data_IF_382643595327
#
_entry.id   IF_382643595327
#
_cell.length_a   1.000
_cell.length_b   1.000
_cell.length_c   1.000
_cell.angle_alpha   90.00
_cell.angle_beta   90.00
_cell.angle_gamma   90.00
#
_symmetry.space_group_name_H-M   'P 1'
#
loop_
_entity.id
_entity.type
_entity.pdbx_description
1 polymer ?
#
# COMPACT_ATOMS: atom_id res chain seq x y z
N UNK A 1 8.77 -19.24 7.34
CA UNK A 1 8.02 -18.28 7.52
C UNK A 1 6.69 -18.84 7.22
N UNK A 2 5.15 -18.47 7.92
CA UNK A 2 4.43 -19.06 8.57
C UNK A 2 2.83 -18.48 6.99
N UNK A 3 2.14 -18.94 6.92
CA UNK A 3 0.81 -18.99 5.88
C UNK A 3 -0.35 -18.63 6.35
N UNK A 4 -1.53 -17.77 6.17
CA UNK A 4 -2.22 -17.65 7.03
C UNK A 4 -3.85 -17.69 5.80
N UNK A 5 -4.84 -18.14 6.19
CA UNK A 5 -5.93 -17.95 4.88
C UNK A 5 -7.03 -16.83 5.52
N UNK A 6 -7.42 -16.11 5.00
CA UNK A 6 -8.49 -15.29 5.68
C UNK A 6 -9.92 -16.26 5.41
N UNK A 7 -10.54 -15.93 6.62
CA UNK A 7 -11.88 -16.23 6.80
C UNK A 7 -12.93 -15.41 6.68
N UNK A 8 -14.53 -15.79 5.69
CA UNK A 8 -14.62 -14.35 5.70
C UNK A 8 -15.94 -14.27 6.87
N UNK A 9 -16.16 -13.27 7.48
CA UNK A 9 -17.04 -12.24 8.67
C UNK A 9 -17.29 -11.49 8.58
N UNK A 10 -19.15 -11.76 9.05
CA UNK A 10 -19.88 -11.04 9.06
C UNK A 10 -19.82 -10.21 10.75
N UNK A 11 -19.72 -8.60 10.36
CA UNK A 11 -19.37 -7.45 11.47
C UNK A 11 -20.49 -7.13 12.07
N UNK A 12 -21.34 -7.22 11.22
CA UNK A 12 -23.03 -6.09 11.66
C UNK A 12 -23.86 -7.81 11.65
N UNK A 13 -23.81 -8.89 11.78
CA UNK A 13 -24.87 -9.79 12.05
C UNK A 13 -26.09 -10.04 11.50
N UNK A 14 -25.79 -9.75 10.03
CA UNK A 14 -27.29 -9.59 8.94
C UNK A 14 -26.89 -11.20 7.75
N UNK A 15 -25.66 -11.97 8.58
CA UNK A 15 -25.42 -13.41 7.69
C UNK A 15 -24.81 -13.07 6.31
N UNK A 16 -24.60 -12.12 5.95
CA UNK A 16 -23.54 -11.72 4.78
C UNK A 16 -22.60 -11.13 5.43
N UNK A 17 -21.25 -12.36 4.67
CA UNK A 17 -19.87 -11.08 4.96
C UNK A 17 -19.60 -10.28 4.90
N UNK A 18 -19.07 -9.29 5.64
CA UNK A 18 -18.95 -7.85 5.16
C UNK A 18 -16.80 -7.44 4.48
N UNK A 19 -16.15 -8.66 5.17
CA UNK A 19 -15.01 -9.04 4.98
C UNK A 19 -14.61 -9.75 5.24
N UNK A 20 -13.20 -10.28 4.76
CA UNK A 20 -12.24 -11.61 5.38
C UNK A 20 -11.38 -11.06 6.33
N UNK A 21 -11.13 -11.73 7.09
CA UNK A 21 -9.65 -11.75 8.25
C UNK A 21 -9.57 -13.15 8.78
N UNK A 22 -7.99 -12.98 9.25
CA UNK A 22 -7.70 -13.78 9.79
C UNK A 22 -6.83 -13.29 11.47
N UNK A 23 -6.17 -14.01 12.31
CA UNK A 23 -5.37 -13.74 13.58
C UNK A 23 -4.57 -14.43 13.60
N UNK A 24 -3.53 -14.18 13.75
CA UNK A 24 -1.80 -15.02 13.70
C UNK A 24 -1.26 -14.70 14.86
N UNK A 25 -0.39 -15.62 15.82
CA UNK A 25 -0.06 -15.28 17.32
C UNK A 25 1.47 -15.42 16.62
N UNK A 26 1.95 -14.86 17.42
CA UNK A 26 3.94 -14.68 17.42
C UNK A 26 4.35 -15.83 17.90
N UNK A 27 3.82 -17.07 18.47
CA UNK A 27 4.11 -18.33 18.71
C UNK A 27 3.99 -19.14 17.68
N UNK A 28 2.97 -18.61 16.52
CA UNK A 28 2.72 -19.55 15.37
C UNK A 28 4.00 -19.52 14.49
N UNK A 29 5.02 -18.73 14.11
CA UNK A 29 6.16 -18.23 14.11
C UNK A 29 7.63 -18.76 14.80
N UNK A 30 6.97 -19.60 16.11
CA UNK A 30 8.08 -20.18 16.56
C UNK A 30 8.49 -21.55 16.55
N UNK A 31 10.13 -21.87 16.00
CA UNK A 31 10.64 -22.98 16.00
C UNK A 31 10.86 -23.48 16.93
N UNK A 32 10.73 -23.37 18.05
CA UNK A 32 11.67 -24.07 19.34
C UNK A 32 12.69 -22.28 19.66
N UNK A 33 12.24 -21.57 20.24
CA UNK A 33 13.01 -20.87 21.00
C UNK A 33 13.03 -21.44 22.17
N UNK A 34 13.85 -20.74 22.99
CA UNK A 34 14.65 -21.48 24.38
C UNK A 34 15.38 -20.80 25.33
N UNK A 35 15.37 -20.65 26.64
CA UNK A 35 16.46 -19.39 27.20
C UNK A 35 17.22 -21.19 27.92
N UNK A 36 18.61 -20.57 27.84
CA UNK A 36 19.56 -21.79 28.22
C UNK A 36 19.39 -22.74 29.49
N UNK A 37 18.63 -21.57 30.45
CA UNK A 37 18.65 -21.92 31.98
C UNK A 37 16.79 -22.39 31.85
N UNK A 38 16.28 -23.00 30.83
CA UNK A 38 14.92 -23.91 30.96
C UNK A 38 13.84 -22.32 31.52
N UNK A 39 14.26 -21.51 31.13
CA UNK A 39 12.92 -20.52 31.92
C UNK A 39 12.27 -20.15 30.77
N UNK A 40 10.79 -19.77 30.86
CA UNK A 40 10.25 -19.58 29.84
C UNK A 40 10.98 -18.48 28.80
N UNK A 41 10.16 -17.51 28.08
CA UNK A 41 10.38 -16.96 26.84
C UNK A 41 9.12 -16.39 26.68
N UNK A 42 8.61 -14.69 26.34
CA UNK A 42 8.00 -14.20 26.08
C UNK A 42 7.65 -14.57 24.38
N UNK A 43 6.93 -14.42 23.71
CA UNK A 43 7.09 -14.32 21.99
C UNK A 43 6.22 -13.52 21.57
N UNK A 44 6.34 -11.99 20.89
CA UNK A 44 5.39 -10.98 20.39
C UNK A 44 6.38 -10.65 18.91
N UNK A 45 5.41 -9.54 18.50
CA UNK A 45 5.61 -9.14 17.48
C UNK A 45 6.30 -7.53 17.38
N UNK A 46 7.24 -7.59 18.26
CA UNK A 46 7.59 -6.00 18.91
C UNK A 46 8.22 -6.06 19.76
N UNK A 47 8.64 -5.03 20.63
CA UNK A 47 9.45 -4.80 22.06
C UNK A 47 8.44 -5.02 22.87
N UNK A 48 7.05 -4.88 22.79
CA UNK A 48 6.16 -5.02 23.64
C UNK A 48 5.75 -6.63 23.39
N UNK A 49 5.79 -7.15 25.10
CA UNK A 49 5.77 -8.86 25.57
C UNK A 49 4.28 -8.86 25.35
N UNK A 50 3.09 -7.90 24.84
CA UNK A 50 1.59 -7.53 24.89
C UNK A 50 1.70 -7.65 23.34
N UNK A 51 2.40 -7.31 22.63
CA UNK A 51 2.12 -7.77 21.19
C UNK A 51 2.24 -9.00 20.81
N UNK A 52 1.35 -9.94 20.88
CA UNK A 52 1.50 -10.77 20.86
C UNK A 52 0.69 -11.70 20.02
N UNK A 53 -0.46 -10.66 18.48
CA UNK A 53 -1.29 -11.19 17.94
C UNK A 53 -1.07 -10.45 16.84
N UNK A 54 -1.67 -10.48 16.01
CA UNK A 54 -1.94 -9.54 14.32
C UNK A 54 -3.09 -10.12 13.65
N UNK A 55 -3.92 -9.13 13.04
CA UNK A 55 -4.88 -9.15 12.70
C UNK A 55 -4.58 -8.83 10.91
N UNK A 56 -4.75 -9.51 10.20
CA UNK A 56 -4.73 -9.61 8.75
C UNK A 56 -5.97 -9.48 7.83
N UNK A 57 -5.99 -8.64 6.74
CA UNK A 57 -7.14 -8.45 5.96
C UNK A 57 -7.20 -8.52 5.18
N UNK A 58 -8.12 -8.11 4.37
CA UNK A 58 -8.07 -8.28 2.36
C UNK A 58 -6.85 -7.43 2.14
N UNK A 59 -6.68 -6.45 2.56
CA UNK A 59 -5.45 -5.14 1.90
C UNK A 59 -3.68 -6.11 2.37
N UNK A 60 -4.13 -6.76 3.35
CA UNK A 60 -2.70 -7.33 3.10
C UNK A 60 -2.23 -8.93 3.11
N UNK A 61 -2.80 -8.62 1.77
CA UNK A 61 -3.12 -10.28 1.00
C UNK A 61 -1.38 -10.49 -0.18
N UNK A 62 -0.48 -11.64 0.28
CA UNK A 62 0.38 -11.78 0.02
C UNK A 62 1.48 -11.68 0.92
N UNK A 63 2.44 -11.09 0.72
CA UNK A 63 4.03 -11.57 1.72
C UNK A 63 4.02 -10.31 2.18
N UNK A 64 3.56 -10.80 3.54
CA UNK A 64 3.80 -9.65 4.61
C UNK A 64 5.13 -9.75 5.52
N UNK A 65 6.33 -8.41 5.61
CA UNK A 65 7.65 -8.95 6.22
C UNK A 65 6.98 -8.45 8.36
N UNK A 66 7.15 -10.03 9.04
CA UNK A 66 6.89 -9.98 9.95
C UNK A 66 8.03 -10.05 10.70
N UNK A 67 8.60 -9.46 12.09
CA UNK A 67 9.59 -9.57 13.44
C UNK A 67 8.69 -10.69 14.41
N UNK A 68 9.88 -11.32 14.49
CA UNK A 68 9.38 -12.02 15.81
C UNK A 68 10.24 -11.85 16.83
N UNK A 69 10.07 -11.39 18.06
CA UNK A 69 10.80 -11.10 19.36
C UNK A 69 10.45 -12.02 20.40
N UNK A 70 11.84 -11.70 21.11
CA UNK A 70 11.94 -13.26 21.89
C UNK A 70 12.65 -12.19 23.21
N UNK A 71 11.73 -12.50 24.60
CA UNK A 71 11.70 -11.53 25.70
C UNK A 71 11.92 -12.61 26.84
N UNK A 72 13.20 -12.81 27.53
CA UNK A 72 13.34 -13.65 28.70
C UNK A 72 12.77 -12.89 30.47
N UNK A 73 12.83 -13.53 30.90
CA UNK A 73 12.10 -12.71 32.65
C UNK A 73 13.08 -11.87 33.10
N UNK A 74 14.43 -11.62 32.43
CA UNK A 74 14.91 -10.74 33.36
C UNK A 74 14.96 -9.65 32.13
N UNK A 75 14.20 -9.80 31.08
CA UNK A 75 13.93 -8.16 30.25
C UNK A 75 15.09 -8.21 29.23
N UNK A 76 15.39 -9.23 28.81
CA UNK A 76 16.55 -9.17 27.66
C UNK A 76 15.77 -9.39 26.58
N UNK A 77 15.74 -8.81 25.12
CA UNK A 77 15.36 -9.13 23.68
C UNK A 77 16.09 -9.48 22.68
N UNK A 78 15.82 -10.29 21.82
CA UNK A 78 16.33 -10.17 20.61
C UNK A 78 14.93 -10.60 19.55
N UNK A 79 15.72 -10.33 18.13
CA UNK A 79 14.21 -10.63 17.12
C UNK A 79 15.42 -11.25 16.23
N UNK A 80 14.38 -11.91 15.18
CA UNK A 80 14.52 -12.21 14.22
C UNK A 80 13.26 -11.90 13.04
N UNK A 81 13.73 -11.48 11.46
CA UNK A 81 12.85 -10.87 10.52
C UNK A 81 12.23 -12.32 9.73
N UNK A 82 11.57 -12.26 9.61
CA UNK A 82 10.81 -13.73 8.83
C UNK A 82 9.52 -12.93 8.00
N UNK A 83 8.62 -13.54 7.32
CA UNK A 83 7.89 -13.10 6.45
C UNK A 83 6.48 -14.45 7.00
N UNK A 84 4.99 -13.77 6.81
CA UNK A 84 3.53 -14.29 6.20
C UNK A 84 3.36 -14.31 4.99
N UNK A 85 2.81 -15.45 4.57
CA UNK A 85 1.89 -15.39 3.00
C UNK A 85 -0.01 -15.52 3.48
N UNK A 86 -0.30 -14.06 3.49
CA UNK A 86 -1.78 -14.09 3.30
C UNK A 86 -2.40 -14.51 2.57
N UNK A 87 -3.35 -15.14 2.23
CA UNK A 87 -3.69 -15.98 1.91
C UNK A 87 -5.44 -16.00 1.31
N UNK A 88 -5.76 -15.80 0.67
CA UNK A 88 -7.68 -15.38 -0.03
C UNK A 88 -7.54 -16.73 -0.67
N UNK A 89 -7.75 -18.12 -0.17
CA UNK A 89 -8.61 -19.42 -1.08
C UNK A 89 -10.12 -19.48 -1.07
N UNK A 90 -10.52 -18.86 -0.64
CA UNK A 90 -11.94 -18.43 -0.55
C UNK A 90 -12.60 -17.48 -1.59
N UNK A 91 -11.67 -16.77 -2.10
CA UNK A 91 -11.65 -15.70 -3.72
C UNK A 91 -13.28 -14.55 -2.53
N UNK A 92 -12.56 -14.56 -1.18
CA UNK A 92 -13.94 -13.39 -0.72
C UNK A 92 -13.75 -11.86 -1.09
N UNK A 93 -12.64 -11.83 -1.06
CA UNK A 93 -11.30 -10.70 -0.96
C UNK A 93 -11.51 -9.84 -2.49
N UNK A 94 -12.17 -8.47 -2.25
CA UNK A 94 -12.43 -8.18 -3.61
C UNK A 94 -10.73 -7.84 -4.59
N UNK A 95 -10.82 -8.24 -5.85
CA UNK A 95 -9.73 -8.00 -6.51
C UNK A 95 -8.87 -7.11 -6.24
N UNK A 96 -7.32 -7.10 -5.43
CA UNK A 96 -7.04 -6.13 -4.84
C UNK A 96 -6.52 -4.93 -5.90
N UNK A 97 -7.29 -4.32 -6.09
CA UNK A 97 -7.54 -3.00 -6.78
C UNK A 97 -6.15 -2.20 -6.20
N UNK A 98 -5.29 -2.32 -6.14
CA UNK A 98 -4.29 -1.00 -5.12
C UNK A 98 -4.18 0.58 -6.06
N UNK A 99 -5.49 0.96 -5.77
CA UNK A 99 -5.75 2.32 -6.94
C UNK A 99 -4.08 2.84 -6.74
N UNK A 100 -3.77 3.33 -7.61
CA UNK A 100 -2.50 4.00 -7.71
C UNK A 100 -2.89 5.34 -7.96
N UNK A 101 -2.57 6.33 -7.85
CA UNK A 101 -1.84 7.61 -8.19
C UNK A 101 -1.16 8.37 -9.15
N UNK A 102 -1.53 9.56 -10.72
CA UNK A 102 -0.31 9.61 -11.53
C UNK A 102 -1.04 11.41 -11.20
N UNK A 103 0.74 11.77 -10.66
CA UNK A 103 1.14 13.14 -10.33
C UNK A 103 1.60 13.74 -10.65
N UNK A 104 1.87 15.16 -11.29
CA UNK A 104 3.00 16.21 -11.76
C UNK A 104 2.45 17.55 -12.14
N UNK A 105 4.09 17.78 -12.28
CA UNK A 105 3.77 19.02 -12.47
C UNK A 105 4.20 19.87 -14.05
N UNK A 106 3.65 20.66 -14.33
CA UNK A 106 3.76 21.35 -15.92
C UNK A 106 4.29 22.47 -15.45
N UNK A 107 5.60 22.82 -16.02
CA UNK A 107 6.36 23.59 -15.93
C UNK A 107 7.38 24.30 -17.32
N UNK A 108 7.72 25.84 -17.95
CA UNK A 108 8.58 25.75 -18.54
C UNK A 108 9.71 25.60 -18.31
N UNK A 109 11.09 25.69 -19.38
CA UNK A 109 12.19 25.02 -19.27
C UNK A 109 13.11 26.44 -18.33
N UNK A 110 12.25 27.29 -17.96
CA UNK A 110 12.45 28.05 -17.22
C UNK A 110 11.83 28.11 -15.55
N UNK A 111 11.84 27.22 -15.19
CA UNK A 111 10.76 26.82 -13.98
C UNK A 111 9.37 27.30 -13.66
N UNK A 112 9.21 28.08 -14.83
CA UNK A 112 8.01 28.95 -14.32
C UNK A 112 6.64 27.76 -14.37
N UNK A 113 5.61 27.84 -13.56
CA UNK A 113 4.17 26.92 -13.36
C UNK A 113 3.67 27.15 -14.36
N UNK A 114 2.94 26.21 -14.85
CA UNK A 114 1.67 27.04 -16.36
C UNK A 114 0.63 26.31 -16.15
N UNK A 115 -0.63 26.93 -15.48
CA UNK A 115 -1.82 26.81 -15.43
C UNK A 115 -2.69 26.35 -16.66
N UNK A 116 -3.53 25.83 -16.56
CA UNK A 116 -4.72 25.61 -17.40
C UNK A 116 -4.35 24.45 -18.66
N UNK A 117 -3.24 23.83 -18.06
CA UNK A 117 -2.79 23.02 -19.40
C UNK A 117 -3.72 21.49 -19.09
N UNK A 118 -4.38 21.29 -20.23
CA UNK A 118 -5.33 19.95 -20.35
C UNK A 118 -4.44 18.96 -20.32
N UNK A 119 -4.64 18.12 -19.22
CA UNK A 119 -3.82 16.64 -19.21
C UNK A 119 -4.76 15.31 -19.39
N UNK A 120 -4.44 14.89 -20.51
CA UNK A 120 -5.29 13.68 -20.53
C UNK A 120 -4.55 12.70 -20.14
N UNK A 121 -4.98 11.32 -19.49
CA UNK A 121 -4.67 9.90 -19.13
C UNK A 121 -5.17 9.33 -20.00
N UNK A 122 -4.14 8.94 -21.46
CA UNK A 122 -4.88 8.18 -22.59
C UNK A 122 -4.77 6.73 -21.38
N UNK A 123 -5.57 6.00 -22.27
CA UNK A 123 -5.55 4.45 -21.47
C UNK A 123 -6.72 4.23 -20.23
N UNK A 124 -6.67 5.30 -19.44
CA UNK A 124 -6.97 5.42 -18.37
C UNK A 124 -8.38 5.31 -17.92
N UNK A 125 -9.69 6.07 -18.88
CA UNK A 125 -10.87 5.81 -18.59
C UNK A 125 -11.16 6.93 -17.81
N UNK A 126 -10.17 7.77 -17.29
CA UNK A 126 -10.82 9.25 -16.67
C UNK A 126 -11.18 10.03 -17.46
N UNK A 127 -11.41 10.98 -17.07
CA UNK A 127 -11.37 12.72 -17.57
C UNK A 127 -10.67 13.36 -17.09
N UNK A 128 -10.66 14.20 -18.50
CA UNK A 128 -9.17 15.13 -18.35
C UNK A 128 -9.40 16.15 -17.80
N UNK A 129 -7.94 15.99 -16.86
CA UNK A 129 -7.77 17.42 -15.54
C UNK A 129 -7.05 18.81 -16.24
N UNK A 130 -6.92 19.25 -15.50
CA UNK A 130 -6.52 20.90 -15.63
C UNK A 130 -5.32 21.02 -14.60
N UNK A 131 -4.42 22.10 -15.25
CA UNK A 131 -3.06 22.03 -14.07
C UNK A 131 -3.31 23.28 -13.24
N UNK A 132 -3.80 23.39 -11.79
CA UNK A 132 -3.83 24.24 -11.50
C UNK A 132 -2.81 25.92 -11.41
N UNK A 133 -2.83 26.74 -10.25
CA UNK A 133 -2.12 27.96 -10.40
C UNK A 133 -0.32 27.44 -9.78
N UNK A 134 -0.15 26.38 -9.42
CA UNK A 134 1.39 25.52 -9.51
C UNK A 134 1.35 25.09 -10.62
N UNK A 135 0.74 25.00 -11.46
CA UNK A 135 0.89 23.76 -12.68
C UNK A 135 0.76 22.67 -11.83
N UNK A 136 0.13 22.15 -11.53
CA UNK A 136 0.06 20.57 -10.88
C UNK A 136 -1.43 20.27 -11.35
N UNK A 137 -1.32 18.59 -11.57
CA UNK A 137 -2.46 18.05 -11.75
C UNK A 137 -2.20 16.45 -10.80
N UNK A 138 -3.05 15.58 -10.55
CA UNK A 138 -3.25 14.85 -9.88
C UNK A 138 -4.68 13.78 -10.64
N UNK A 139 -4.63 12.53 -10.76
CA UNK A 139 -5.16 11.52 -11.18
C UNK A 139 -5.29 10.66 -10.30
N UNK A 140 -6.24 10.08 -9.53
CA UNK A 140 -6.24 9.50 -8.61
C UNK A 140 -7.01 7.78 -8.93
N UNK A 141 -6.88 6.79 -8.27
CA UNK A 141 -7.95 5.86 -8.39
C UNK A 141 -7.81 4.75 -9.55
N UNK A 142 -6.44 4.90 -10.50
CA UNK A 142 -6.13 4.14 -11.49
C UNK A 142 -6.05 3.17 -11.28
N UNK A 143 -6.16 1.73 -11.69
CA UNK A 143 -5.95 0.50 -11.05
C UNK A 143 -4.34 -0.27 -11.27
N UNK A 144 -4.35 -0.75 -10.09
CA UNK A 144 -2.54 -1.16 -10.21
C UNK A 144 -1.92 -2.04 -11.21
N UNK A 145 -0.82 -1.48 -12.04
CA UNK A 145 -0.67 -2.13 -13.45
C UNK A 145 -0.89 -1.78 -14.90
N UNK A 146 -1.76 -0.30 -14.59
CA UNK A 146 -2.72 0.03 -15.95
C UNK A 146 -1.33 0.70 -16.25
N UNK A 147 -1.20 -0.18 -18.03
CA UNK A 147 -0.41 1.07 -18.55
C UNK A 147 -0.86 2.60 -19.06
N UNK A 148 -0.73 3.89 -18.53
CA UNK A 148 -0.76 4.94 -19.29
C UNK A 148 0.07 5.74 -19.57
N UNK A 149 -1.01 7.08 -20.52
CA UNK A 149 0.07 7.81 -21.01
C UNK A 149 -0.15 9.15 -20.99
N UNK A 150 0.82 9.92 -20.14
CA UNK A 150 0.38 11.67 -19.77
C UNK A 150 0.59 12.35 -21.13
N UNK A 151 -1.06 12.76 -21.32
CA UNK A 151 -0.45 13.59 -23.09
C UNK A 151 -1.27 15.27 -22.46
N UNK A 152 -0.23 16.06 -22.21
CA UNK A 152 -0.59 17.69 -22.13
C UNK A 152 -0.96 18.09 -23.40
N UNK A 153 -1.66 19.31 -23.02
CA UNK A 153 -2.78 20.21 -24.50
C UNK A 153 -2.52 21.31 -23.77
N UNK A 154 -2.36 22.64 -25.15
CA UNK A 154 -2.25 23.52 -24.12
C UNK A 154 -2.81 24.81 -25.51
N UNK A 155 -4.17 24.98 -25.88
CA UNK A 155 -4.30 25.95 -26.84
C UNK A 155 -4.94 26.90 -26.48
N UNK A 156 -4.65 27.70 -25.68
CA UNK A 156 -5.08 28.81 -24.84
C UNK A 156 -4.16 30.22 -25.19
N UNK A 157 -3.30 30.31 -26.14
CA UNK A 157 -2.30 31.12 -26.42
C UNK A 157 -1.42 30.92 -27.89
N UNK A 158 -1.94 31.69 -28.79
CA UNK A 158 -0.93 31.93 -30.04
C UNK A 158 0.55 31.72 -29.88
N UNK A 159 1.27 32.22 -28.37
CA UNK A 159 2.31 32.85 -28.61
C UNK A 159 2.95 31.83 -27.11
N UNK A 160 2.47 30.79 -26.51
CA UNK A 160 2.78 29.62 -25.63
C UNK A 160 4.02 29.47 -25.89
N UNK A 161 5.00 29.62 -25.63
CA UNK A 161 6.41 28.76 -26.09
C UNK A 161 6.47 29.50 -27.26
N UNK A 162 6.75 30.01 -28.00
CA UNK A 162 6.97 30.40 -29.14
C UNK A 162 7.40 32.32 -29.40
N UNK A 163 8.84 32.26 -29.32
CA UNK A 163 9.59 33.58 -29.54
C UNK A 163 10.10 34.04 -30.93
N UNK A 164 10.14 35.33 -30.65
CA UNK A 164 10.43 35.57 -31.90
C UNK A 164 11.92 35.08 -32.69
N UNK A 165 12.75 34.10 -31.70
CA UNK A 165 14.19 33.46 -31.89
C UNK A 165 13.45 31.96 -32.80
N UNK A 166 11.98 31.83 -32.81
CA UNK A 166 11.63 30.64 -33.62
C UNK A 166 10.97 30.75 -35.12
N UNK A 167 11.53 32.12 -35.50
CA UNK A 167 10.96 32.30 -36.62
C UNK A 167 12.00 32.86 -37.85
#
# INVERSE_FOLDING_TARGET
GVSTNLTPMDLDGDGIPDTAMDSVWAQDFDAGSYHNCGYYVALSFSADTNDKYRVYDCDDRGLQAVELWVTDINGNTSFCRTFIDVQDNLGFCPPNIKNSNVEGIISTEKDDRVQNVSINLVNSGLNEVKTDIEGKYSFLQLTNGQQVTVSPSKTDGWLNGVSTADI
#
